data_IF_654527689220
#
_entry.id   IF_654527689220
#
_cell.length_a   1.000
_cell.length_b   1.000
_cell.length_c   1.000
_cell.angle_alpha   90.00
_cell.angle_beta   90.00
_cell.angle_gamma   90.00
#
_symmetry.space_group_name_H-M   'P 1'
#
loop_
_entity.id
_entity.type
_entity.pdbx_description
1 polymer ?
#
# COMPACT_ATOMS: atom_id res chain seq x y z
N UNK A 1 -5.31 6.83 15.11
CA UNK A 1 -4.40 7.80 16.24
C UNK A 1 -2.91 7.35 15.59
N UNK A 2 -2.16 8.95 15.33
CA UNK A 2 -1.41 9.28 15.11
C UNK A 2 -0.51 8.87 16.30
N UNK A 3 0.46 7.73 16.04
CA UNK A 3 1.42 7.62 17.05
C UNK A 3 2.55 8.19 16.17
N UNK A 4 2.77 8.67 15.04
CA UNK A 4 4.23 9.01 14.21
C UNK A 4 5.37 8.93 14.75
N UNK A 5 5.80 8.17 14.73
CA UNK A 5 7.24 8.10 15.64
C UNK A 5 8.22 8.62 14.42
N UNK A 6 9.03 9.92 15.12
CA UNK A 6 9.83 10.93 14.49
C UNK A 6 11.32 10.33 14.79
N UNK A 7 11.52 9.68 15.91
CA UNK A 7 12.88 8.79 16.36
C UNK A 7 13.05 7.46 16.20
N UNK A 8 13.96 7.45 14.79
CA UNK A 8 14.47 5.87 14.69
C UNK A 8 14.41 4.97 15.64
N UNK A 9 15.18 5.64 16.49
CA UNK A 9 15.54 4.69 18.27
C UNK A 9 14.59 3.47 18.71
N UNK A 10 13.11 4.74 18.49
CA UNK A 10 11.79 3.84 18.84
C UNK A 10 11.10 2.83 18.25
N UNK A 11 11.66 2.97 17.25
CA UNK A 11 10.99 1.91 15.82
C UNK A 11 10.57 0.74 16.28
N UNK A 12 10.09 -0.06 16.74
CA UNK A 12 9.74 -1.10 16.97
C UNK A 12 8.54 -2.62 16.74
N UNK A 13 9.39 -3.66 15.93
CA UNK A 13 8.25 -4.36 15.24
C UNK A 13 7.14 -4.86 16.41
N UNK A 14 5.94 -4.55 15.55
CA UNK A 14 5.01 -4.56 16.00
C UNK A 14 4.49 -3.65 16.79
N UNK A 15 4.88 -2.87 17.06
CA UNK A 15 4.17 -1.43 17.72
C UNK A 15 4.06 -0.07 16.64
N UNK A 16 5.35 -0.24 16.37
CA UNK A 16 5.49 0.99 15.31
C UNK A 16 5.23 0.51 13.86
N UNK A 17 5.18 -0.57 13.80
CA UNK A 17 5.87 -0.99 11.92
C UNK A 17 5.74 -2.42 12.18
N UNK A 18 5.02 -3.29 10.93
CA UNK A 18 5.38 -4.25 10.67
C UNK A 18 5.36 -5.03 9.47
N UNK A 19 6.54 -6.42 9.34
CA UNK A 19 6.45 -6.84 8.04
C UNK A 19 5.60 -7.59 7.57
N UNK A 20 4.44 -7.94 8.88
CA UNK A 20 3.99 -9.19 8.39
C UNK A 20 2.49 -8.08 8.13
N UNK A 21 1.81 -8.71 6.35
CA UNK A 21 1.04 -8.16 6.10
C UNK A 21 -0.11 -8.81 6.98
N UNK A 22 -1.63 -7.85 7.02
CA UNK A 22 -2.65 -8.44 7.92
C UNK A 22 -2.47 -8.12 9.21
N UNK A 23 -1.69 -8.45 9.94
CA UNK A 23 -1.22 -7.83 11.36
C UNK A 23 -2.13 -6.89 12.52
N UNK A 24 -1.69 -5.85 11.69
CA UNK A 24 -2.41 -4.48 12.55
C UNK A 24 -2.74 -3.38 11.88
N UNK A 25 -4.18 -2.63 12.04
CA UNK A 25 -4.85 -1.61 11.55
C UNK A 25 -5.01 -2.17 10.03
N UNK A 26 -6.32 -2.40 10.15
CA UNK A 26 -6.47 -2.83 8.70
C UNK A 26 -7.29 -2.25 8.61
N UNK A 27 -8.03 -1.56 7.07
CA UNK A 27 -9.07 -1.07 6.37
C UNK A 27 -9.20 -1.45 5.26
N UNK A 28 -10.82 -1.64 5.25
CA UNK A 28 -11.61 -2.66 4.34
C UNK A 28 -12.09 -1.45 3.19
N UNK A 29 -12.32 -2.14 2.35
CA UNK A 29 -13.02 -1.44 1.14
C UNK A 29 -13.70 -2.48 0.29
N UNK A 30 -15.23 -2.35 0.09
CA UNK A 30 -15.90 -3.02 -0.52
C UNK A 30 -16.20 -2.50 -2.15
N UNK A 31 -15.39 -3.08 -2.79
CA UNK A 31 -15.91 -2.81 -4.26
C UNK A 31 -16.50 -3.51 -5.24
N UNK A 32 -16.64 -3.50 -6.39
CA UNK A 32 -17.88 -4.26 -7.49
C UNK A 32 -16.85 -4.35 -8.68
N UNK A 33 -15.89 -5.02 -8.81
CA UNK A 33 -15.39 -5.62 -10.39
C UNK A 33 -16.33 -6.53 -11.01
N UNK A 34 -16.00 -5.97 -12.59
CA UNK A 34 -16.85 -6.41 -13.63
C UNK A 34 -16.29 -7.46 -14.42
N UNK A 35 -14.30 -7.50 -14.25
CA UNK A 35 -14.01 -8.21 -15.05
C UNK A 35 -12.79 -9.11 -14.31
N UNK A 36 -12.50 -9.86 -14.11
CA UNK A 36 -11.16 -10.66 -13.69
C UNK A 36 -10.66 -10.19 -14.11
N UNK A 37 -9.33 -10.20 -13.75
CA UNK A 37 -7.61 -10.35 -14.55
C UNK A 37 -7.30 -9.23 -13.16
N UNK A 38 -5.78 -9.01 -13.41
CA UNK A 38 -4.46 -8.27 -12.79
C UNK A 38 -4.54 -6.90 -12.44
N UNK A 39 -5.01 -6.03 -11.68
CA UNK A 39 -5.34 -4.93 -10.78
C UNK A 39 -4.08 -4.69 -10.54
N UNK A 40 -3.82 -3.64 -10.84
CA UNK A 40 -2.01 -3.00 -10.20
C UNK A 40 -3.23 -1.60 -9.34
N UNK A 41 -2.26 -1.30 -8.20
CA UNK A 41 -3.23 -0.78 -7.55
C UNK A 41 -2.19 0.81 -6.78
N UNK A 42 -3.13 1.80 -6.86
CA UNK A 42 -1.94 2.89 -6.89
C UNK A 42 -2.92 3.38 -5.55
N UNK A 43 -2.08 4.15 -4.75
CA UNK A 43 -2.38 4.90 -3.17
C UNK A 43 -2.01 6.26 -3.58
N UNK A 44 -3.03 7.27 -2.99
CA UNK A 44 -2.27 8.85 -2.63
C UNK A 44 -1.87 8.82 -1.83
N UNK A 45 -0.91 8.81 -1.43
CA UNK A 45 -0.47 8.85 0.12
C UNK A 45 0.34 10.21 0.68
N UNK A 46 0.64 10.81 2.38
CA UNK A 46 1.20 11.56 2.87
C UNK A 46 2.29 11.21 3.05
N UNK A 47 3.34 11.55 3.07
CA UNK A 47 4.53 11.01 3.66
C UNK A 47 5.43 12.19 4.38
N UNK A 48 5.75 12.40 5.29
CA UNK A 48 6.91 13.17 5.39
C UNK A 48 8.08 12.44 5.92
N UNK A 49 8.14 11.16 5.69
CA UNK A 49 10.03 10.90 5.75
C UNK A 49 10.00 9.27 5.69
N UNK A 50 10.89 8.55 5.77
CA UNK A 50 10.67 7.27 5.64
C UNK A 50 10.55 6.40 6.92
N UNK A 51 9.82 6.72 8.04
CA UNK A 51 8.87 6.35 9.23
C UNK A 51 7.62 6.17 8.92
N UNK A 52 7.34 6.76 7.74
CA UNK A 52 5.55 6.39 7.60
C UNK A 52 5.15 6.43 6.15
N UNK A 53 6.09 6.13 5.25
CA UNK A 53 5.82 6.19 3.90
C UNK A 53 5.91 4.64 3.14
N UNK A 54 4.96 3.63 4.22
CA UNK A 54 4.57 2.40 3.49
C UNK A 54 3.74 1.67 3.97
N UNK A 55 2.76 0.83 3.33
CA UNK A 55 1.82 0.24 3.83
C UNK A 55 1.25 -1.21 2.70
N UNK A 56 0.69 -2.47 3.47
CA UNK A 56 0.40 -3.61 2.62
C UNK A 56 -0.99 -3.59 2.14
N UNK A 57 -0.84 -4.15 1.45
CA UNK A 57 -2.48 -4.43 0.45
C UNK A 57 -2.43 -6.04 0.80
N UNK A 58 -3.92 -6.19 0.58
CA UNK A 58 -4.63 -7.07 0.38
C UNK A 58 -6.07 -7.44 -0.36
N UNK A 59 -6.46 -8.56 -0.28
CA UNK A 59 -7.82 -8.52 -0.81
C UNK A 59 -8.87 -9.77 -0.59
N UNK A 60 -9.43 -10.34 0.10
CA UNK A 60 -10.47 -10.70 0.48
C UNK A 60 -9.78 -11.73 1.66
N UNK A 61 -9.17 -10.68 2.18
CA UNK A 61 -8.32 -10.88 3.81
C UNK A 61 -7.34 -12.05 3.28
N UNK A 62 -7.05 -12.27 2.72
CA UNK A 62 -5.74 -12.58 2.09
C UNK A 62 -4.66 -11.94 1.11
N UNK A 63 -3.68 -11.62 1.82
CA UNK A 63 -2.26 -11.11 1.80
C UNK A 63 -1.21 -11.63 0.76
N UNK A 64 -1.69 -11.12 -0.34
CA UNK A 64 -0.22 -11.63 -1.40
C UNK A 64 1.01 -11.19 -1.25
N UNK A 65 2.07 -11.40 -2.14
CA UNK A 65 3.31 -11.13 -1.94
C UNK A 65 3.60 -10.13 -2.70
N UNK A 66 2.66 -10.07 -4.01
CA UNK A 66 2.43 -8.43 -4.82
C UNK A 66 1.75 -7.79 -3.98
N UNK A 67 0.89 -7.56 -2.61
CA UNK A 67 0.81 -6.40 -2.20
C UNK A 67 1.69 -5.91 -0.86
N UNK A 68 2.83 -6.74 -0.44
CA UNK A 68 3.13 -6.25 0.24
C UNK A 68 4.77 -5.41 0.34
N UNK A 69 4.53 -4.22 1.38
CA UNK A 69 5.26 -3.06 1.28
C UNK A 69 5.36 -2.27 0.45
N UNK A 70 4.08 -1.97 -0.19
CA UNK A 70 4.34 -0.85 -0.96
C UNK A 70 4.60 0.44 -0.22
N UNK A 71 5.99 1.35 -1.44
CA UNK A 71 6.20 2.35 -0.79
C UNK A 71 6.29 3.33 -1.63
N UNK A 72 6.90 4.49 -0.60
CA UNK A 72 6.82 5.94 -1.28
C UNK A 72 8.24 6.57 -0.74
N UNK A 73 8.71 6.74 -2.30
CA UNK A 73 10.15 7.47 -1.74
C UNK A 73 10.30 9.20 -2.64
N UNK A 74 9.12 9.21 -3.02
CA UNK A 74 9.17 10.79 -3.77
C UNK A 74 7.80 11.95 -2.76
N UNK A 75 8.03 12.81 -3.15
CA UNK A 75 7.01 13.90 -2.91
C UNK A 75 6.91 13.34 -0.97
N UNK A 76 7.71 13.56 0.10
CA UNK A 76 7.80 13.88 0.86
C UNK A 76 7.14 15.30 1.14
N UNK A 77 5.93 15.66 2.18
CA UNK A 77 5.40 16.48 2.79
C UNK A 77 4.34 16.96 1.81
N UNK A 78 3.72 16.41 0.88
CA UNK A 78 2.70 16.23 -0.22
C UNK A 78 2.43 14.98 -0.67
N UNK A 79 1.02 15.05 -1.16
CA UNK A 79 0.06 14.13 -1.68
C UNK A 79 0.91 13.39 -2.64
N UNK A 80 1.20 12.30 -2.42
CA UNK A 80 1.86 11.57 -3.96
C UNK A 80 1.33 9.98 -4.20
N UNK A 81 1.34 10.17 -5.75
CA UNK A 81 0.56 8.50 -6.10
C UNK A 81 1.57 7.80 -5.84
N UNK A 82 1.47 6.52 -5.54
CA UNK A 82 2.65 5.58 -5.81
C UNK A 82 1.98 3.96 -6.38
N UNK A 83 2.61 3.23 -6.59
CA UNK A 83 2.11 1.94 -7.10
C UNK A 83 3.39 0.64 -7.28
N UNK A 84 4.75 0.94 -5.99
CA UNK A 84 5.67 0.91 -5.98
C UNK A 84 6.06 -0.31 -4.44
N UNK A 85 6.76 -1.19 -5.18
CA UNK A 85 6.80 -2.49 -3.90
C UNK A 85 8.64 -2.44 -3.84
N UNK A 86 8.75 -2.58 -2.43
CA UNK A 86 9.83 -2.34 -1.88
C UNK A 86 10.67 -3.36 -1.94
N UNK A 87 11.55 -3.77 -2.51
CA UNK A 87 12.75 -5.05 -2.72
C UNK A 87 13.88 -4.83 -1.91
N UNK A 88 14.70 -5.72 -1.88
CA UNK A 88 16.09 -5.49 -1.48
C UNK A 88 17.38 -5.03 -2.12
N UNK A 89 16.70 -5.01 -4.09
CA UNK A 89 17.44 -4.82 -4.57
C UNK A 89 16.89 -2.83 -5.24
N UNK A 90 16.02 -2.52 -4.56
CA UNK A 90 15.49 -1.16 -4.48
C UNK A 90 14.42 -0.61 -3.63
N UNK A 91 15.18 -0.19 -2.37
CA UNK A 91 14.42 -0.13 -1.66
C UNK A 91 13.20 1.33 -1.50
N UNK A 92 13.49 1.88 -2.75
CA UNK A 92 12.62 2.77 -2.90
C UNK A 92 11.24 2.21 -4.02
N UNK A 93 11.29 1.04 -4.39
CA UNK A 93 10.28 0.44 -5.03
C UNK A 93 10.44 -0.30 -6.67
N UNK A 94 10.05 -1.00 -6.66
CA UNK A 94 9.79 -2.04 -7.66
C UNK A 94 8.47 -1.51 -8.76
N UNK A 95 8.17 -0.71 -9.72
CA UNK A 95 7.25 -0.53 -10.16
C UNK A 95 6.45 -1.70 -10.71
N UNK A 96 5.02 -1.86 -11.07
CA UNK A 96 4.19 -2.88 -11.34
C UNK A 96 4.33 -4.41 -10.66
N UNK A 97 4.99 -4.21 -9.09
CA UNK A 97 4.77 -5.44 -8.39
C UNK A 97 3.55 -4.87 -7.72
N UNK A 98 2.98 -4.24 -7.30
CA UNK A 98 2.08 -3.94 -6.35
C UNK A 98 0.47 -4.83 -7.26
N UNK A 99 0.10 -5.29 -7.29
CA UNK A 99 -1.17 -5.73 -7.89
C UNK A 99 -2.40 -7.20 -7.06
N UNK A 100 -3.41 -6.95 -7.27
CA UNK A 100 -4.09 -7.95 -6.88
C UNK A 100 -5.01 -8.68 -8.07
N UNK A 101 -4.95 -10.23 -8.57
CA UNK A 101 -5.40 -10.70 -9.41
C UNK A 101 -6.55 -11.27 -8.69
N UNK A 102 -8.08 -10.48 -9.37
CA UNK A 102 -9.22 -10.80 -9.24
C UNK A 102 -8.98 -11.93 -10.10
N UNK A 103 -9.74 -13.20 -9.77
CA UNK A 103 -10.28 -14.03 -10.51
C UNK A 103 -11.96 -14.64 -11.11
N UNK A 104 -12.49 -13.44 -9.71
CA UNK A 104 -14.06 -13.51 -10.20
C UNK A 104 -14.56 -11.95 -10.34
N UNK A 105 -15.68 -12.03 -11.29
CA UNK A 105 -16.42 -10.58 -11.01
C UNK A 105 -17.26 -10.51 -10.14
N UNK A 106 -17.76 -9.16 -9.48
CA UNK A 106 -18.50 -9.24 -8.59
C UNK A 106 -17.75 -8.92 -7.61
N UNK A 107 -18.50 -8.55 -6.02
CA UNK A 107 -17.70 -8.05 -4.65
C UNK A 107 -16.67 -8.34 -4.31
N UNK A 108 -15.64 -7.43 -4.10
CA UNK A 108 -14.40 -7.55 -3.56
C UNK A 108 -14.10 -6.70 -2.45
N UNK A 109 -13.01 -7.32 -1.54
CA UNK A 109 -12.71 -6.13 -0.28
C UNK A 109 -11.58 -5.94 -0.50
N UNK A 110 -11.12 -4.68 -0.98
CA UNK A 110 -9.53 -4.55 -0.99
C UNK A 110 -9.57 -4.12 0.14
N UNK A 111 -8.23 -4.27 1.02
CA UNK A 111 -7.50 -4.19 2.27
C UNK A 111 -6.36 -3.18 2.37
N UNK A 112 -6.28 -2.88 3.17
CA UNK A 112 -4.44 -2.08 3.50
C UNK A 112 -4.61 -2.22 4.87
N UNK A 113 -3.30 -2.85 5.61
CA UNK A 113 -2.93 -2.93 6.62
C UNK A 113 -1.33 -2.33 6.94
N UNK A 114 -1.10 -1.68 8.16
CA UNK A 114 0.06 -0.91 8.54
C UNK A 114 1.01 -1.62 8.60
N UNK A 115 1.90 -1.12 7.57
CA UNK A 115 3.16 -1.33 7.75
C UNK A 115 4.87 -0.44 8.58
N UNK A 116 3.98 0.59 8.86
CA UNK A 116 4.20 1.94 9.39
C UNK A 116 3.13 2.40 10.29
N UNK A 117 3.58 3.28 11.39
CA UNK A 117 2.55 3.69 12.11
C UNK A 117 2.79 5.31 11.26
N UNK A 118 1.50 6.35 11.47
CA UNK A 118 1.73 7.84 10.95
C UNK A 118 1.45 7.69 9.08
N UNK A 119 0.89 6.56 8.49
CA UNK A 119 1.13 6.61 6.85
C UNK A 119 -0.42 7.08 7.05
N UNK A 120 -0.46 7.89 5.87
CA UNK A 120 -1.72 8.32 5.21
C UNK A 120 -2.17 8.33 3.98
N UNK A 121 -3.22 7.69 3.92
CA UNK A 121 -3.97 7.74 2.47
C UNK A 121 -5.51 8.25 2.28
N UNK A 122 -5.10 8.57 0.98
CA UNK A 122 -6.26 9.22 0.95
C UNK A 122 -7.68 8.48 -0.44
N UNK A 123 -7.01 8.23 -1.01
CA UNK A 123 -7.30 7.64 -2.59
C UNK A 123 -6.30 6.48 -2.90
N UNK A 124 -7.26 5.53 -3.32
CA UNK A 124 -6.80 4.35 -3.90
C UNK A 124 -7.47 4.36 -5.18
N UNK A 125 -6.44 3.65 -6.85
CA UNK A 125 -7.15 3.08 -7.81
C UNK A 125 -6.82 2.18 -7.90
N UNK A 126 -7.59 1.55 -8.81
CA UNK A 126 -7.24 -0.06 -9.07
C UNK A 126 -7.58 -0.41 -10.79
N UNK A 127 -6.24 -0.49 -11.47
CA UNK A 127 -6.28 -0.47 -13.26
C UNK A 127 -5.61 -1.48 -13.72
N UNK A 128 -6.25 -2.22 -14.72
CA UNK A 128 -5.86 -3.35 -15.25
C UNK A 128 -4.77 -2.65 -16.27
N UNK A 129 -4.63 -1.47 -16.37
CA UNK A 129 -3.26 -0.95 -17.66
C UNK A 129 -1.97 -0.66 -16.64
N UNK A 130 -1.25 -1.62 -16.73
CA UNK A 130 0.14 -1.03 -16.39
C UNK A 130 0.55 -0.16 -16.65
N UNK A 131 0.82 0.74 -17.60
CA UNK A 131 1.01 1.89 -17.92
C UNK A 131 0.18 2.87 -17.52
N UNK A 132 -0.91 2.90 -16.89
CA UNK A 132 -1.81 4.02 -16.59
C UNK A 132 -0.83 4.72 -15.23
N UNK A 133 -0.96 5.74 -15.28
CA UNK A 133 -0.14 6.49 -14.39
C UNK A 133 -1.16 8.06 -14.20
N UNK A 134 -1.60 8.05 -12.52
CA UNK A 134 -2.61 8.81 -12.18
C UNK A 134 -2.34 9.94 -11.88
N UNK A 135 -2.61 11.28 -12.22
CA UNK A 135 -2.12 13.09 -12.28
C UNK A 135 -2.80 13.23 -11.53
N UNK A 136 -3.62 13.09 -10.65
CA UNK A 136 -4.29 14.02 -9.43
C UNK A 136 -3.82 14.17 -8.34
#
# INVERSE_FOLDING_TARGET
PDTRVTDKDKLINGENFTNNPGEMAVISYKIRVRQPGRYYVWVSCYSTGAEDNGVHVGLNGQWPESGKRMQWCEGKNKWTWASKQRTEANHCGEPYLIYLDIEKPGRQIIQFSMREDGFRMDRILLTTDKLFIPDL
#
